data_IF_491819437892
#
_entry.id   IF_491819437892
#
_cell.length_a   1.000
_cell.length_b   1.000
_cell.length_c   1.000
_cell.angle_alpha   90.00
_cell.angle_beta   90.00
_cell.angle_gamma   90.00
#
_symmetry.space_group_name_H-M   'P 1'
#
loop_
_entity.id
_entity.type
_entity.pdbx_description
1 polymer ?
#
# COMPACT_ATOMS: atom_id res chain seq x y z
N UNK A 1 -6.86 -20.93 -11.10
CA UNK A 1 -5.28 -20.43 -10.19
C UNK A 1 -6.21 -19.38 -9.61
N UNK A 2 -6.38 -19.49 -8.38
CA UNK A 2 -7.33 -18.39 -7.48
C UNK A 2 -7.36 -18.50 -6.44
N UNK A 3 -5.90 -18.95 -6.15
CA UNK A 3 -5.39 -19.28 -4.32
C UNK A 3 -4.37 -18.24 -3.66
N UNK A 4 -3.30 -17.46 -4.43
CA UNK A 4 -2.59 -16.92 -4.04
C UNK A 4 -2.74 -15.50 -3.42
N UNK A 5 -3.80 -14.44 -3.76
CA UNK A 5 -3.90 -13.20 -3.27
C UNK A 5 -5.28 -12.85 -2.39
N UNK A 6 -5.39 -13.22 -1.33
CA UNK A 6 -6.76 -13.44 -0.30
C UNK A 6 -6.96 -11.44 -0.70
N UNK A 7 -6.60 -10.60 -0.15
CA UNK A 7 -6.48 -9.17 -0.52
C UNK A 7 -6.73 -8.40 -1.75
N UNK A 8 -6.39 -9.20 -2.83
CA UNK A 8 -6.77 -8.70 -4.41
C UNK A 8 -7.63 -9.64 -4.57
N UNK A 9 -8.29 -11.17 -4.26
CA UNK A 9 -9.48 -11.64 -4.32
C UNK A 9 -10.74 -10.35 -3.89
N UNK A 10 -10.29 -10.41 -3.04
CA UNK A 10 -11.51 -9.19 -1.94
C UNK A 10 -11.62 -8.24 -2.73
N UNK A 11 -10.69 -7.61 -3.59
CA UNK A 11 -10.99 -6.38 -3.96
C UNK A 11 -11.84 -6.62 -5.27
N UNK A 12 -11.02 -7.35 -5.84
CA UNK A 12 -11.48 -7.39 -7.74
C UNK A 12 -12.99 -8.54 -7.61
N UNK A 13 -13.33 -9.01 -6.48
CA UNK A 13 -14.24 -10.49 -6.96
C UNK A 13 -15.64 -9.70 -6.10
N UNK A 14 -15.37 -9.57 -4.67
CA UNK A 14 -16.43 -8.81 -3.92
C UNK A 14 -16.36 -6.96 -3.43
N UNK A 15 -15.54 -6.39 -4.12
CA UNK A 15 -15.96 -5.34 -3.85
C UNK A 15 -15.90 -4.75 -2.75
N UNK A 16 -15.00 -5.67 -1.56
CA UNK A 16 -14.77 -4.93 -0.30
C UNK A 16 -13.48 -4.40 -0.03
N UNK A 17 -13.60 -3.14 0.37
CA UNK A 17 -12.19 -2.62 0.94
C UNK A 17 -11.03 -3.21 1.93
N UNK A 18 -10.08 -3.34 2.06
CA UNK A 18 -9.18 -3.44 2.78
C UNK A 18 -9.81 -3.92 3.85
N UNK A 19 -10.33 -3.09 4.62
CA UNK A 19 -10.59 -3.18 6.04
C UNK A 19 -11.29 -4.39 6.12
N UNK A 20 -12.69 -4.63 5.19
CA UNK A 20 -13.04 -6.04 5.42
C UNK A 20 -12.01 -7.38 5.21
N UNK A 21 -11.86 -6.66 3.70
CA UNK A 21 -10.74 -8.64 3.42
C UNK A 21 -9.62 -8.49 4.60
N UNK A 22 -9.00 -7.77 5.26
CA UNK A 22 -8.12 -7.77 6.47
C UNK A 22 -9.09 -8.45 7.42
N UNK A 23 -10.29 -8.39 7.80
CA UNK A 23 -11.55 -8.93 8.99
C UNK A 23 -11.55 -10.53 8.53
N UNK A 24 -11.51 -10.31 6.83
CA UNK A 24 -11.85 -12.07 6.36
C UNK A 24 -10.23 -12.78 6.68
N UNK A 25 -9.57 -12.11 5.87
CA UNK A 25 -7.77 -12.76 6.30
C UNK A 25 -7.27 -13.21 7.89
N UNK A 26 -7.79 -12.18 8.81
CA UNK A 26 -7.13 -12.36 10.16
C UNK A 26 -8.07 -13.61 10.74
N UNK A 27 -9.86 -13.75 10.05
CA UNK A 27 -10.26 -14.94 10.89
C UNK A 27 -10.27 -16.31 10.20
N UNK A 28 -9.09 -16.18 8.61
CA UNK A 28 -8.96 -17.49 8.62
C UNK A 28 -7.70 -18.02 8.84
N UNK A 29 -6.79 -16.90 9.39
CA UNK A 29 -5.60 -16.95 10.17
C UNK A 29 -4.12 -16.39 9.53
N UNK A 30 -4.28 -15.60 8.74
CA UNK A 30 -3.87 -14.76 8.17
C UNK A 30 -2.55 -14.23 8.92
N UNK A 31 -1.09 -14.33 8.81
CA UNK A 31 -0.31 -13.57 10.29
C UNK A 31 -0.44 -11.86 9.81
N UNK A 32 -0.52 -11.10 11.10
CA UNK A 32 -0.33 -9.49 11.34
C UNK A 32 0.88 -9.06 10.39
N UNK A 33 2.12 -9.93 10.36
CA UNK A 33 3.20 -9.30 9.51
C UNK A 33 3.48 -9.97 8.22
N UNK A 34 2.06 -10.82 7.80
CA UNK A 34 2.17 -11.15 6.13
C UNK A 34 2.62 -10.33 5.32
N UNK A 35 3.23 -10.59 4.35
CA UNK A 35 3.57 -9.42 3.20
C UNK A 35 2.40 -9.78 2.31
N UNK A 36 1.81 -10.22 2.06
CA UNK A 36 -0.10 -10.43 1.14
C UNK A 36 -0.29 -8.87 1.97
N UNK A 37 -0.83 -8.96 3.38
CA UNK A 37 -1.18 -8.05 4.02
C UNK A 37 -0.75 -6.73 3.76
N UNK A 38 0.53 -6.37 4.29
CA UNK A 38 1.41 -5.22 4.29
C UNK A 38 1.02 -4.75 3.22
N UNK A 39 1.79 -5.32 1.55
CA UNK A 39 1.31 -4.92 0.34
C UNK A 39 -0.45 -4.39 0.56
N UNK A 40 -0.85 -4.89 0.24
CA UNK A 40 -2.61 -4.84 0.53
C UNK A 40 -3.03 -3.78 1.34
N UNK A 41 -1.76 -3.15 1.99
CA UNK A 41 -2.52 -1.95 3.28
C UNK A 41 -1.85 -0.74 2.55
N UNK A 42 -0.52 -1.04 1.81
CA UNK A 42 0.26 -0.02 1.20
C UNK A 42 -0.54 0.46 -0.18
N UNK A 43 -1.33 -0.32 -0.47
CA UNK A 43 -1.88 0.09 -1.65
C UNK A 43 -3.47 0.63 -1.31
N UNK A 44 -3.98 0.48 -0.28
CA UNK A 44 -5.09 1.08 0.53
C UNK A 44 -4.93 2.47 1.53
N UNK A 45 -4.14 2.70 1.64
CA UNK A 45 -3.02 3.69 2.01
C UNK A 45 -3.07 4.93 1.04
N UNK A 46 -2.56 3.97 -0.32
CA UNK A 46 -2.50 5.14 -1.39
C UNK A 46 -3.80 5.57 -1.92
N UNK A 47 -4.88 4.57 -1.89
CA UNK A 47 -6.45 4.48 -2.28
C UNK A 47 -6.98 5.44 -1.54
N UNK A 48 -6.77 5.43 -0.13
CA UNK A 48 -7.18 6.47 0.82
C UNK A 48 -6.84 8.05 0.30
N UNK A 49 -5.41 7.88 0.03
CA UNK A 49 -4.57 9.15 -0.41
C UNK A 49 -5.50 9.48 -1.32
N UNK A 50 -5.49 9.06 -2.45
CA UNK A 50 -6.65 9.30 -3.77
C UNK A 50 -7.47 9.65 -3.71
N UNK A 51 -8.45 9.06 -2.55
CA UNK A 51 -9.51 9.79 -2.33
C UNK A 51 -9.76 10.80 -1.61
N UNK A 52 -8.67 11.23 -1.42
CA UNK A 52 -8.56 12.45 -0.20
C UNK A 52 -8.50 13.71 -1.54
N UNK A 53 -7.73 13.26 -2.52
CA UNK A 53 -7.46 14.12 -3.58
C UNK A 53 -6.07 14.62 -3.81
N UNK A 54 -5.19 13.33 -3.16
CA UNK A 54 -3.69 13.42 -3.73
C UNK A 54 -3.65 12.10 -4.86
N UNK A 55 -2.88 12.58 -5.85
CA UNK A 55 -2.21 12.75 -6.85
C UNK A 55 -1.59 11.26 -6.42
N UNK A 56 -0.37 12.02 -5.40
CA UNK A 56 0.54 10.76 -5.09
C UNK A 56 1.12 11.15 -3.58
N UNK A 57 1.56 10.22 -2.67
CA UNK A 57 1.99 10.33 -1.53
C UNK A 57 3.14 10.26 -2.05
N UNK A 58 4.68 11.14 -0.55
CA UNK A 58 5.72 10.95 -0.71
C UNK A 58 5.84 9.49 0.02
N UNK A 59 6.88 9.01 -0.27
CA UNK A 59 7.64 7.64 0.10
C UNK A 59 7.27 8.01 1.48
N UNK A 60 7.61 8.79 2.66
CA UNK A 60 8.13 8.87 4.17
C UNK A 60 6.75 8.74 4.56
N UNK A 61 5.61 9.11 3.91
CA UNK A 61 4.42 9.72 4.55
C UNK A 61 3.46 8.47 4.46
N UNK A 62 3.76 7.68 2.93
CA UNK A 62 3.21 6.67 2.65
C UNK A 62 3.62 5.13 3.62
N UNK A 63 5.03 5.42 3.94
CA UNK A 63 5.45 4.00 5.41
C UNK A 63 5.17 4.56 6.45
N UNK A 64 4.65 5.71 7.11
CA UNK A 64 3.93 6.35 8.59
C UNK A 64 2.75 5.96 8.31
N UNK A 65 1.55 6.35 7.18
CA UNK A 65 1.00 6.03 7.50
C UNK A 65 0.20 4.24 7.29
N UNK A 66 0.78 4.01 6.27
CA UNK A 66 0.79 2.53 6.37
C UNK A 66 1.13 1.51 7.87
N UNK A 67 1.89 1.81 7.55
CA UNK A 67 2.58 1.63 9.28
C UNK A 67 1.49 1.86 10.35
N UNK A 68 1.04 2.65 10.57
CA UNK A 68 -0.28 3.10 11.13
C UNK A 68 -0.96 2.39 11.12
N UNK A 69 -1.98 2.36 9.41
CA UNK A 69 -3.13 1.73 9.60
C UNK A 69 -2.73 -0.23 9.71
N UNK A 70 -1.83 -0.68 9.26
CA UNK A 70 -1.24 -2.00 9.41
C UNK A 70 -1.02 -2.39 10.92
N UNK A 71 -0.89 -1.38 11.67
CA UNK A 71 -0.14 -2.11 12.75
C UNK A 71 1.48 -2.53 12.84
N UNK A 72 2.12 -2.36 11.85
CA UNK A 72 3.51 -3.10 11.45
C UNK A 72 4.50 -2.15 11.72
N UNK A 73 5.97 -2.63 11.83
CA UNK A 73 7.33 -1.39 11.95
C UNK A 73 7.34 -1.56 10.71
N UNK A 74 7.98 0.16 10.48
CA UNK A 74 8.17 0.80 9.31
C UNK A 74 9.12 0.02 8.37
N UNK A 75 9.87 -0.98 8.60
CA UNK A 75 11.16 -1.40 8.29
C UNK A 75 10.34 -3.10 7.39
N UNK A 76 9.45 -3.48 8.28
CA UNK A 76 8.44 -4.24 7.19
C UNK A 76 7.79 -3.29 6.15
N UNK A 77 7.25 -2.58 6.38
CA UNK A 77 6.11 -1.81 5.29
C UNK A 77 7.51 -1.33 4.21
N UNK A 78 8.33 -0.67 4.67
CA UNK A 78 9.47 -0.67 3.32
C UNK A 78 10.32 -1.38 2.74
N UNK A 79 9.96 -2.85 3.19
CA UNK A 79 10.30 -4.18 2.62
C UNK A 79 9.51 -4.45 1.62
N UNK A 80 8.14 -4.37 2.14
CA UNK A 80 6.98 -4.88 1.13
C UNK A 80 6.90 -3.36 0.05
N UNK A 81 7.48 -2.34 0.57
CA UNK A 81 6.62 -1.32 -0.70
C UNK A 81 8.07 -1.75 -1.90
N UNK A 82 9.29 -2.14 -1.24
CA UNK A 82 10.41 -1.97 -2.20
C UNK A 82 10.02 -3.32 -3.01
N UNK A 83 9.48 -4.07 -2.68
CA UNK A 83 9.03 -5.34 -3.49
C UNK A 83 8.01 -5.30 -4.67
N UNK A 84 6.81 -4.12 -3.85
CA UNK A 84 5.91 -4.12 -4.74
C UNK A 84 6.06 -2.86 -5.64
N UNK A 85 7.20 -2.06 -5.53
CA UNK A 85 7.62 -1.14 -6.73
C UNK A 85 8.50 -2.18 -7.95
N UNK A 86 9.09 -3.35 -7.35
CA UNK A 86 9.36 -3.97 -8.77
C UNK A 86 8.21 -4.79 -9.18
N UNK A 87 7.47 -5.18 -8.57
CA UNK A 87 6.67 -6.13 -9.40
C UNK A 87 5.74 -5.25 -10.01
N UNK A 88 5.07 -4.14 -10.82
CA UNK A 88 4.67 -3.42 -11.13
C UNK A 88 3.08 -2.63 -10.25
N UNK A 89 3.15 -3.13 -8.98
CA UNK A 89 1.76 -3.14 -7.95
C UNK A 89 1.68 -1.19 -7.59
N UNK A 90 3.65 -0.84 -7.57
CA UNK A 90 3.34 0.79 -7.38
C UNK A 90 4.12 1.46 -8.05
N UNK A 91 4.25 3.01 -8.78
CA UNK A 91 5.24 3.50 -9.32
C UNK A 91 5.86 4.22 -8.54
N UNK A 92 7.04 4.61 -8.31
CA UNK A 92 7.77 5.29 -7.65
C UNK A 92 8.42 6.16 -8.74
N UNK A 93 7.88 7.68 -8.76
CA UNK A 93 8.63 8.71 -9.49
C UNK A 93 9.56 9.42 -8.67
N UNK A 94 10.14 10.18 -8.80
CA UNK A 94 11.04 11.20 -8.30
C UNK A 94 10.61 12.58 -8.78
N UNK A 95 9.19 13.18 -7.66
CA UNK A 95 9.09 14.50 -7.80
C UNK A 95 9.34 15.57 -6.90
N UNK A 96 9.41 17.01 -7.85
CA UNK A 96 10.53 17.73 -7.10
C UNK A 96 9.60 18.41 -5.82
N UNK A 97 10.22 18.06 -4.58
CA UNK A 97 9.48 18.20 -3.15
C UNK A 97 8.71 19.87 -3.04
N UNK A 98 7.21 19.78 -2.90
CA UNK A 98 7.01 21.65 -3.39
C UNK A 98 7.63 21.94 -2.14
N UNK A 99 7.76 21.37 -0.21
CA UNK A 99 8.60 21.72 0.78
C UNK A 99 9.45 21.97 0.88
N UNK A 100 10.05 21.90 -0.40
CA UNK A 100 11.62 22.33 -1.13
C UNK A 100 12.67 22.72 -1.82
N UNK A 101 12.77 23.81 -1.82
CA UNK A 101 13.02 24.46 -3.08
C UNK A 101 14.89 23.51 -3.93
N UNK A 102 14.33 22.57 -4.84
CA UNK A 102 15.32 21.91 -5.07
C UNK A 102 15.65 20.48 -4.56
N UNK A 103 14.69 20.31 -3.91
CA UNK A 103 14.94 18.86 -3.33
C UNK A 103 13.74 17.71 -4.34
N UNK A 104 14.42 16.40 -4.80
CA UNK A 104 13.28 15.70 -4.90
C UNK A 104 13.26 14.74 -4.08
N UNK A 105 11.66 14.15 -3.86
CA UNK A 105 11.08 13.58 -2.96
C UNK A 105 10.84 12.22 -3.73
N UNK A 106 10.97 10.84 -3.54
CA UNK A 106 9.84 9.42 -3.95
C UNK A 106 8.55 9.66 -3.75
N UNK A 107 7.72 9.84 -4.84
CA UNK A 107 6.48 9.94 -4.98
C UNK A 107 5.95 8.62 -5.46
N UNK A 108 5.24 8.29 -4.48
CA UNK A 108 4.17 6.72 -4.27
C UNK A 108 2.85 6.95 -5.39
N UNK A 109 2.71 6.60 -6.36
CA UNK A 109 1.37 6.40 -6.58
C UNK A 109 0.57 5.02 -7.32
N UNK A 110 -0.55 4.57 -7.14
CA UNK A 110 -1.18 3.49 -7.25
C UNK A 110 -1.29 3.90 -8.82
N UNK A 111 -0.61 2.20 -9.78
CA UNK A 111 -1.28 2.24 -11.46
C UNK A 111 -2.67 1.78 -11.05
N UNK A 112 -3.18 2.84 -12.13
CA UNK A 112 -4.92 2.25 -12.74
C UNK A 112 -4.81 1.19 -13.26
N UNK A 113 -5.53 -0.28 -12.51
CA UNK A 113 -5.68 -1.22 -13.39
C UNK A 113 -6.28 -1.28 -14.69
#
# INVERSE_FOLDING_TARGET
MVRNEPYRLASDVWGIGFKTADTIAQAVGIPHDSPQRVRAGIQYTLSEAAENGHCYLPEPNLLVDAAEILGVPLDLVRGCLSELAGEEGVVCHAVPNPSTEGGTIPAVYLVPF
#
